data_IF_660355968592
#
_entry.id   IF_660355968592
#
_cell.length_a   1.000
_cell.length_b   1.000
_cell.length_c   1.000
_cell.angle_alpha   90.00
_cell.angle_beta   90.00
_cell.angle_gamma   90.00
#
_symmetry.space_group_name_H-M   'P 1'
#
loop_
_entity.id
_entity.type
_entity.pdbx_description
1 polymer ?
#
# COMPACT_ATOMS: atom_id res chain seq x y z
N UNK A 1 18.56 -8.33 -7.01
CA UNK A 1 18.90 -8.87 -5.13
C UNK A 1 17.43 -9.55 -5.43
N UNK A 2 17.92 -10.71 -4.45
CA UNK A 2 16.61 -11.26 -3.65
C UNK A 2 16.43 -10.71 -2.11
N UNK A 3 15.99 -11.52 -1.16
CA UNK A 3 15.54 -11.20 0.21
C UNK A 3 17.00 -10.94 0.90
N UNK A 4 17.76 -12.16 0.95
CA UNK A 4 19.13 -11.82 1.83
C UNK A 4 19.84 -10.61 1.07
N UNK A 5 19.94 -10.25 -0.26
CA UNK A 5 20.64 -9.68 -0.50
C UNK A 5 20.11 -7.98 -0.39
N UNK A 6 18.87 -7.82 0.43
CA UNK A 6 18.17 -6.68 0.49
C UNK A 6 18.05 -6.14 2.01
N UNK A 7 18.38 -7.60 2.47
CA UNK A 7 18.87 -7.81 4.43
C UNK A 7 20.48 -6.86 3.89
N UNK A 8 21.52 -7.29 3.53
CA UNK A 8 23.09 -7.45 3.41
C UNK A 8 23.21 -5.90 2.49
N UNK A 9 22.06 -5.47 1.98
CA UNK A 9 22.28 -3.67 1.95
C UNK A 9 21.58 -2.56 3.14
N UNK A 10 21.38 -2.95 3.77
CA UNK A 10 20.19 -3.14 5.08
C UNK A 10 18.74 -2.07 4.62
N UNK A 11 18.55 -2.60 3.53
CA UNK A 11 17.03 -2.01 3.11
C UNK A 11 16.12 -3.05 3.92
N UNK A 12 15.99 -3.76 4.20
CA UNK A 12 15.31 -4.25 5.20
C UNK A 12 15.92 -5.40 5.84
N UNK A 13 15.09 -5.62 6.99
CA UNK A 13 15.14 -6.38 8.48
C UNK A 13 14.39 -7.33 8.40
N UNK A 14 14.78 -8.76 9.06
CA UNK A 14 13.68 -9.73 9.94
C UNK A 14 14.15 -9.16 11.17
N UNK A 15 12.44 -8.71 12.07
CA UNK A 15 12.15 -9.06 13.73
C UNK A 15 11.17 -9.98 13.55
N UNK A 16 11.48 -10.53 14.14
CA UNK A 16 10.14 -11.65 15.38
C UNK A 16 9.04 -12.66 13.86
N UNK A 17 9.92 -12.62 12.70
CA UNK A 17 9.84 -13.27 11.48
C UNK A 17 9.01 -12.25 10.15
N UNK A 18 8.93 -11.20 10.88
CA UNK A 18 8.85 -9.95 9.99
C UNK A 18 9.64 -9.07 9.01
N UNK A 19 8.99 -8.84 7.69
CA UNK A 19 10.31 -8.27 7.06
C UNK A 19 9.73 -6.95 7.46
N UNK A 20 10.90 -6.12 8.01
CA UNK A 20 10.51 -4.58 8.26
C UNK A 20 11.71 -4.16 7.21
N UNK A 21 10.54 -2.87 7.03
CA UNK A 21 11.45 -1.70 5.88
C UNK A 21 11.82 -1.03 6.80
N UNK A 22 13.11 0.00 7.01
CA UNK A 22 13.12 1.36 7.29
C UNK A 22 12.57 2.29 6.94
N UNK A 23 11.52 3.31 8.01
CA UNK A 23 10.94 4.60 7.42
C UNK A 23 11.45 5.12 5.99
N UNK A 24 12.66 5.50 5.66
CA UNK A 24 12.87 6.54 4.92
C UNK A 24 12.80 5.69 3.39
N UNK A 25 13.16 4.87 3.49
CA UNK A 25 12.57 3.19 2.05
C UNK A 25 11.15 3.15 1.31
N UNK A 26 10.47 2.64 3.04
CA UNK A 26 9.20 2.82 3.16
C UNK A 26 8.57 4.14 2.69
N UNK A 27 9.23 5.47 3.05
CA UNK A 27 8.16 6.75 2.74
C UNK A 27 9.53 7.26 0.69
N UNK A 28 9.87 6.81 0.51
CA UNK A 28 10.81 6.56 -0.14
C UNK A 28 9.60 5.53 -1.87
N UNK A 29 9.47 4.73 -1.25
CA UNK A 29 8.39 3.85 -1.84
C UNK A 29 6.95 4.49 -2.00
N UNK A 30 6.24 5.13 -1.30
CA UNK A 30 5.39 5.61 -0.49
C UNK A 30 4.81 6.93 -1.73
N UNK A 31 6.09 7.44 -1.96
CA UNK A 31 6.39 8.74 -2.76
C UNK A 31 6.41 7.91 -4.42
N UNK A 32 7.36 7.45 -4.82
CA UNK A 32 6.97 6.84 -6.19
C UNK A 32 5.28 6.59 -6.69
N UNK A 33 4.85 5.87 -5.67
CA UNK A 33 3.65 5.25 -5.44
C UNK A 33 2.51 6.48 -5.83
N UNK A 34 2.56 7.42 -4.83
CA UNK A 34 2.18 8.92 -5.26
C UNK A 34 2.40 9.79 -6.82
N UNK A 35 3.36 9.60 -6.69
CA UNK A 35 3.87 10.11 -8.01
C UNK A 35 3.31 9.54 -9.74
N UNK A 36 2.94 8.31 -9.53
CA UNK A 36 2.38 7.50 -10.50
C UNK A 36 1.24 8.24 -11.17
N UNK A 37 0.11 8.83 -10.38
CA UNK A 37 -0.76 8.89 -10.41
C UNK A 37 -1.87 9.89 -9.54
N UNK A 38 -2.26 11.20 -9.66
CA UNK A 38 -2.94 11.93 -8.84
C UNK A 38 -4.30 11.49 -8.04
N UNK A 39 -4.89 10.20 -8.94
CA UNK A 39 -6.18 9.77 -8.65
C UNK A 39 -5.55 8.55 -7.71
N UNK A 40 -6.30 7.97 -6.23
CA UNK A 40 -5.21 6.80 -5.71
C UNK A 40 -6.00 5.63 -6.43
N UNK A 41 -7.21 5.70 -7.24
CA UNK A 41 -7.68 4.26 -7.44
C UNK A 41 -7.02 3.94 -9.21
N UNK A 42 -5.74 4.51 -9.25
CA UNK A 42 -5.06 4.20 -10.74
C UNK A 42 -3.38 4.41 -10.33
N UNK A 43 -3.26 4.44 -9.11
CA UNK A 43 -2.02 3.56 -8.45
C UNK A 43 -1.73 2.77 -8.12
N UNK A 44 -0.79 1.86 -7.98
CA UNK A 44 -0.05 0.86 -8.34
C UNK A 44 -0.85 0.00 -6.78
N UNK A 45 -0.12 1.06 -5.74
CA UNK A 45 -0.85 0.59 -4.15
C UNK A 45 -1.03 1.72 -3.32
N UNK A 46 -2.20 1.10 -2.56
CA UNK A 46 -2.97 2.01 -1.38
C UNK A 46 -2.47 1.60 -0.33
N UNK A 47 -2.25 2.69 0.57
CA UNK A 47 -1.85 2.37 2.39
C UNK A 47 -2.45 3.95 2.96
N UNK A 48 -3.04 4.94 2.16
CA UNK A 48 -3.53 6.02 3.10
C UNK A 48 -5.31 5.43 3.17
N UNK A 49 -5.40 5.07 5.10
CA UNK A 49 -7.42 4.71 4.82
C UNK A 49 -8.31 5.48 4.13
N UNK A 50 -7.86 7.07 4.06
CA UNK A 50 -8.67 8.05 3.48
C UNK A 50 -9.06 7.63 2.09
N UNK A 51 -7.49 7.79 1.51
CA UNK A 51 -7.97 7.59 -0.14
C UNK A 51 -8.30 5.67 -0.85
N UNK A 52 -7.79 4.71 0.48
CA UNK A 52 -9.14 3.78 0.62
C UNK A 52 -10.30 3.45 0.78
N UNK A 53 -10.66 4.43 1.35
CA UNK A 53 -11.92 3.96 1.99
C UNK A 53 -13.06 5.07 0.48
N UNK A 54 -12.76 5.91 0.22
CA UNK A 54 -13.04 6.61 -0.84
C UNK A 54 -12.93 5.70 -2.76
N UNK A 55 -11.79 5.12 -2.70
CA UNK A 55 -11.84 4.54 -3.61
C UNK A 55 -12.71 3.10 -3.82
N UNK A 56 -12.93 2.22 -2.41
CA UNK A 56 -13.70 1.30 -2.24
C UNK A 56 -15.14 1.77 -2.43
N UNK A 57 -15.17 3.12 -1.75
CA UNK A 57 -17.22 2.94 -1.83
C UNK A 57 -17.44 4.15 -3.15
N UNK A 58 -16.68 4.45 -3.33
CA UNK A 58 -17.06 4.61 -5.22
C UNK A 58 -16.62 3.67 -6.58
N UNK A 59 -16.62 2.57 -5.80
CA UNK A 59 -15.87 1.88 -6.86
C UNK A 59 -14.92 2.41 -7.90
N UNK A 60 -14.22 2.92 -7.69
CA UNK A 60 -13.03 3.83 -8.44
C UNK A 60 -11.82 3.20 -8.45
N UNK A 61 -11.27 1.85 -8.08
CA UNK A 61 -10.17 1.70 -8.41
C UNK A 61 -10.07 0.82 -9.65
N UNK A 62 -8.15 0.37 -10.03
CA UNK A 62 -8.49 0.26 -11.47
C UNK A 62 -7.83 -0.95 -11.32
N UNK A 63 -7.39 -1.38 -12.53
CA UNK A 63 -6.25 -2.51 -12.96
C UNK A 63 -4.87 -2.31 -12.42
N UNK A 64 -4.62 -1.22 -12.20
CA UNK A 64 -3.32 -0.18 -11.48
C UNK A 64 -3.40 -0.68 -10.49
N UNK A 65 -4.13 -1.09 -9.64
CA UNK A 65 -3.97 -1.36 -8.22
C UNK A 65 -3.37 -2.95 -7.68
N UNK A 66 -2.77 -2.81 -7.76
CA UNK A 66 -2.16 -3.79 -7.43
C UNK A 66 -2.16 -4.68 -5.79
N UNK A 67 -2.41 -3.46 -5.12
CA UNK A 67 -1.98 -4.22 -3.59
C UNK A 67 -2.73 -2.87 -2.42
N UNK A 68 -3.40 -3.36 -1.29
CA UNK A 68 -3.56 -2.19 -0.95
C UNK A 68 -3.41 -3.05 0.81
N UNK A 69 -3.10 -2.01 1.62
CA UNK A 69 -2.84 -1.96 3.66
C UNK A 69 -3.91 -1.26 3.87
N UNK A 70 -4.45 -1.94 4.40
CA UNK A 70 -5.29 -1.05 5.31
C UNK A 70 -5.57 -1.80 6.60
N UNK A 71 -5.48 -0.51 7.39
CA UNK A 71 -6.04 -1.15 9.37
C UNK A 71 -7.54 -0.88 8.95
N UNK A 72 -8.56 -1.99 9.14
CA UNK A 72 -9.43 -1.50 9.29
C UNK A 72 -10.36 -1.91 10.90
N UNK A 73 -9.51 -1.42 11.79
CA UNK A 73 -9.70 -1.79 13.05
C UNK A 73 -10.47 -0.98 13.77
N UNK A 74 -10.02 0.65 13.22
CA UNK A 74 -11.05 1.54 13.34
C UNK A 74 -11.83 2.13 12.45
N UNK A 75 -12.25 1.29 11.38
CA UNK A 75 -13.46 1.95 10.18
C UNK A 75 -14.52 1.31 10.31
N UNK A 76 -15.84 1.79 10.15
CA UNK A 76 -16.89 1.34 10.02
C UNK A 76 -17.59 2.10 8.42
N UNK A 77 -17.88 1.20 7.15
CA UNK A 77 -17.86 1.56 6.15
C UNK A 77 -18.64 0.54 5.85
N UNK A 78 -19.57 0.59 5.05
CA UNK A 78 -20.15 -0.44 3.94
C UNK A 78 -20.01 -1.02 2.70
N UNK A 79 -19.36 -2.09 2.65
CA UNK A 79 -18.46 -1.99 1.05
C UNK A 79 -19.81 -3.27 0.48
N UNK A 80 -19.85 -2.71 -0.87
CA UNK A 80 -20.80 -3.52 -2.18
C UNK A 80 -19.87 -4.67 -1.54
N UNK A 81 -20.18 -6.09 -2.27
CA UNK A 81 -19.73 -7.41 -2.66
C UNK A 81 -18.70 -7.48 -3.58
N UNK A 82 -19.47 -6.69 -4.54
CA UNK A 82 -18.58 -6.66 -6.12
C UNK A 82 -17.87 -4.83 -5.95
N UNK A 83 -17.18 -4.58 -4.93
CA UNK A 83 -16.48 -3.35 -5.24
C UNK A 83 -15.12 -4.07 -5.37
N UNK A 84 -14.32 -3.17 -6.78
CA UNK A 84 -13.34 -3.71 -7.74
C UNK A 84 -14.23 -4.34 -8.92
#
# INVERSE_FOLDING_TARGET
>A
LGIYGLIDESLISLVDNMIEMPNIFQDTGRFVVFQENNEAGKRSRLWDSTDIVDVLTNNSGTEAVEGIFLDASDLTFELNPTVF
#
